data_IF_775622527392
#
_entry.id   IF_775622527392
#
_cell.length_a   1.000
_cell.length_b   1.000
_cell.length_c   1.000
_cell.angle_alpha   90.00
_cell.angle_beta   90.00
_cell.angle_gamma   90.00
#
_symmetry.space_group_name_H-M   'P 1'
#
loop_
_entity.id
_entity.type
_entity.pdbx_description
1 polymer ?
#
# COMPACT_ATOMS: atom_id res chain seq x y z
N UNK A 1 -9.63 14.65 32.70
CA UNK A 1 -10.06 15.12 31.96
C UNK A 1 -8.88 16.29 31.96
N UNK A 2 -7.72 16.33 31.10
CA UNK A 2 -6.87 17.76 31.18
C UNK A 2 -6.32 18.28 29.89
N UNK A 3 -6.58 19.29 29.68
CA UNK A 3 -6.41 20.55 28.64
C UNK A 3 -5.26 21.25 28.95
N UNK A 4 -4.03 21.43 28.29
CA UNK A 4 -2.84 21.87 28.24
C UNK A 4 -2.72 22.70 27.17
N UNK A 5 -2.37 24.22 27.23
CA UNK A 5 -1.45 24.82 25.87
C UNK A 5 -0.37 25.75 26.28
N UNK A 6 1.04 25.25 27.34
CA UNK A 6 1.82 25.65 27.80
C UNK A 6 2.60 24.77 27.00
N UNK A 7 3.67 25.39 26.64
CA UNK A 7 4.74 24.54 25.92
C UNK A 7 5.76 24.13 27.02
N UNK A 8 6.60 22.78 26.64
CA UNK A 8 7.13 22.24 27.36
C UNK A 8 6.62 21.47 28.72
N UNK A 9 5.22 21.13 28.62
CA UNK A 9 4.61 20.91 30.03
C UNK A 9 4.56 19.17 30.15
N UNK A 10 4.92 18.73 30.71
CA UNK A 10 4.51 17.47 31.78
C UNK A 10 3.38 16.90 32.14
N UNK A 11 2.42 16.64 31.32
CA UNK A 11 1.30 15.78 31.57
C UNK A 11 1.31 14.39 32.44
N UNK A 12 1.02 14.16 33.12
CA UNK A 12 1.05 12.78 34.00
C UNK A 12 -0.16 11.93 33.86
N UNK A 13 -0.68 10.85 34.30
CA UNK A 13 -1.55 9.51 33.69
C UNK A 13 -2.94 10.29 34.65
N UNK A 14 -3.84 10.17 33.03
CA UNK A 14 -5.27 10.95 32.85
C UNK A 14 -6.40 9.93 31.98
N UNK A 15 -7.11 9.93 31.91
CA UNK A 15 -8.24 8.97 31.26
C UNK A 15 -7.81 9.87 29.97
N UNK A 16 -8.25 11.48 29.33
CA UNK A 16 -7.85 11.64 28.75
C UNK A 16 -7.32 13.20 28.67
N UNK A 17 -6.07 13.15 27.65
CA UNK A 17 -5.51 14.41 27.40
C UNK A 17 -5.66 14.76 26.19
N UNK A 18 -5.40 15.94 26.22
CA UNK A 18 -5.63 17.05 24.85
C UNK A 18 -4.63 18.09 24.94
N UNK A 19 -3.78 18.31 24.48
CA UNK A 19 -2.62 19.36 24.28
C UNK A 19 -2.02 19.80 22.81
N UNK A 20 -1.99 21.33 22.80
CA UNK A 20 -1.51 21.90 21.60
C UNK A 20 0.41 22.63 22.32
N UNK A 21 0.93 22.11 22.09
CA UNK A 21 2.00 22.41 23.10
C UNK A 21 3.38 22.08 22.09
N UNK A 22 4.26 22.87 21.61
CA UNK A 22 5.56 22.10 21.33
C UNK A 22 6.77 21.43 22.32
N UNK A 23 7.18 20.39 22.64
CA UNK A 23 7.90 19.73 23.30
C UNK A 23 7.46 19.09 24.59
N UNK A 24 6.54 19.08 24.27
CA UNK A 24 5.65 18.52 25.68
C UNK A 24 5.71 16.56 26.09
N UNK A 25 5.60 16.20 27.23
CA UNK A 25 5.87 14.87 27.73
C UNK A 25 4.28 14.26 28.16
N UNK A 26 3.57 13.28 27.48
CA UNK A 26 2.43 12.78 27.99
C UNK A 26 2.51 11.44 28.51
N UNK A 27 2.58 11.05 29.56
CA UNK A 27 2.63 9.56 30.19
C UNK A 27 1.66 8.79 29.52
N UNK A 28 1.29 7.91 30.35
CA UNK A 28 0.37 6.54 30.03
C UNK A 28 -0.95 7.05 30.27
N UNK A 29 -2.02 7.12 29.22
CA UNK A 29 -2.91 7.55 29.10
C UNK A 29 -4.24 6.88 28.71
N UNK A 30 -5.21 6.59 28.24
CA UNK A 30 -6.35 5.87 27.13
C UNK A 30 -6.60 6.52 26.17
N UNK A 31 -6.79 7.78 26.48
CA UNK A 31 -7.14 8.26 24.82
C UNK A 31 -6.11 10.15 24.66
N UNK A 32 -4.84 9.97 23.80
CA UNK A 32 -4.28 11.33 23.78
C UNK A 32 -4.57 12.20 22.39
N UNK A 33 -4.65 13.27 22.39
CA UNK A 33 -4.98 14.10 21.40
C UNK A 33 -4.08 15.23 21.53
N UNK A 34 -2.83 15.22 20.45
CA UNK A 34 -1.76 16.21 20.51
C UNK A 34 -1.82 16.85 19.38
N UNK A 35 -1.61 18.54 19.16
CA UNK A 35 -1.14 18.60 17.98
C UNK A 35 0.39 19.99 18.57
N UNK A 36 1.50 18.50 18.19
CA UNK A 36 2.52 19.81 19.19
C UNK A 36 3.72 18.94 18.24
N UNK A 37 4.54 19.83 18.05
CA UNK A 37 6.49 19.39 17.43
C UNK A 37 6.97 18.86 18.70
N UNK A 38 7.51 17.75 18.39
CA UNK A 38 9.13 17.44 19.05
C UNK A 38 8.36 16.55 20.58
N UNK A 39 7.67 16.00 20.25
CA UNK A 39 6.45 15.58 21.52
C UNK A 39 7.12 13.82 22.15
N UNK A 40 6.98 13.65 23.36
CA UNK A 40 6.49 12.52 23.41
C UNK A 40 5.62 11.99 24.30
N UNK A 41 5.08 10.65 23.84
CA UNK A 41 3.80 10.14 24.27
C UNK A 41 4.10 8.92 24.58
N UNK A 42 4.23 8.90 25.59
CA UNK A 42 4.40 7.21 26.13
C UNK A 42 3.11 6.46 26.20
N UNK A 43 2.98 5.50 26.26
CA UNK A 43 2.18 4.12 25.72
C UNK A 43 0.43 4.26 26.18
N UNK A 44 -0.17 4.54 25.10
CA UNK A 44 -1.87 4.91 25.03
C UNK A 44 -2.53 3.98 24.26
N UNK A 45 -3.99 3.99 24.48
CA UNK A 45 -4.63 3.22 23.87
C UNK A 45 -5.16 4.09 22.48
N UNK A 46 -5.26 4.84 22.66
CA UNK A 46 -5.76 5.73 21.26
C UNK A 46 -4.73 7.09 21.35
N UNK A 47 -4.21 7.18 20.02
CA UNK A 47 -3.38 8.79 19.88
C UNK A 47 -3.69 9.03 18.91
N UNK A 48 -4.41 10.35 18.82
CA UNK A 48 -4.40 11.50 17.26
C UNK A 48 -3.28 12.40 17.96
N UNK A 49 -2.20 12.37 16.44
CA UNK A 49 -1.38 13.05 16.85
C UNK A 49 -0.76 14.21 15.44
N UNK A 50 -0.95 15.49 15.08
CA UNK A 50 0.02 15.98 14.15
C UNK A 50 0.97 16.77 15.18
N UNK A 51 2.04 16.05 14.82
CA UNK A 51 3.50 16.02 15.09
C UNK A 51 4.59 15.79 14.67
N UNK A 52 5.18 16.93 14.03
CA UNK A 52 6.02 16.65 13.35
C UNK A 52 7.63 16.62 14.42
N UNK A 53 8.31 15.70 14.25
CA UNK A 53 9.67 14.87 14.87
C UNK A 53 9.13 14.48 16.19
N UNK A 54 7.87 13.29 16.71
CA UNK A 54 7.48 13.25 17.70
C UNK A 54 7.82 11.36 17.80
N UNK A 55 8.04 11.29 19.72
CA UNK A 55 8.51 10.08 19.55
C UNK A 55 6.80 9.56 20.29
N UNK A 56 6.59 8.62 19.47
CA UNK A 56 5.40 7.47 20.41
C UNK A 56 5.50 5.92 20.50
N UNK A 57 5.32 6.31 21.87
CA UNK A 57 5.73 4.45 22.19
C UNK A 57 4.61 3.50 21.82
N UNK A 58 4.05 2.52 22.62
CA UNK A 58 3.50 1.08 22.59
C UNK A 58 2.24 1.88 22.37
N UNK A 59 1.18 1.34 20.94
CA UNK A 59 0.07 2.07 20.43
C UNK A 59 -1.31 0.60 20.10
N UNK A 60 -2.20 1.11 20.38
CA UNK A 60 -2.99 0.17 19.78
C UNK A 60 -3.84 0.81 18.43
N UNK A 61 -3.84 2.14 18.45
CA UNK A 61 -4.02 2.79 17.45
C UNK A 61 -3.67 4.24 17.28
N UNK A 62 -2.82 4.38 16.30
CA UNK A 62 -2.11 5.92 15.73
C UNK A 62 -2.56 6.32 14.78
N UNK A 63 -3.09 7.84 15.26
CA UNK A 63 -3.48 8.83 13.70
C UNK A 63 -2.59 9.21 13.71
N UNK A 64 -2.02 9.72 12.32
CA UNK A 64 -0.98 11.35 12.46
C UNK A 64 -0.86 11.48 10.92
N UNK A 65 -0.71 12.80 11.05
CA UNK A 65 -0.67 13.45 9.47
C UNK A 65 0.64 14.24 9.44
N UNK A 66 2.10 13.45 10.01
CA UNK A 66 3.20 14.41 9.78
C UNK A 66 4.28 13.28 9.50
N UNK A 67 5.56 14.07 9.08
CA UNK A 67 6.67 13.46 9.08
C UNK A 67 7.60 13.21 9.71
N UNK A 68 8.46 12.09 10.04
CA UNK A 68 9.54 11.77 11.23
C UNK A 68 9.25 11.31 11.88
N UNK A 69 8.22 10.03 12.15
CA UNK A 69 7.31 9.76 13.83
C UNK A 69 8.65 8.51 14.08
N UNK A 70 8.74 7.90 14.65
CA UNK A 70 9.50 6.66 15.26
C UNK A 70 8.27 5.97 16.37
N UNK A 71 7.35 5.19 15.79
CA UNK A 71 6.77 4.42 16.80
C UNK A 71 7.38 3.05 16.84
N UNK A 72 6.97 3.03 18.12
CA UNK A 72 7.69 1.68 18.60
C UNK A 72 6.86 0.62 19.33
N UNK A 73 6.40 -0.63 18.26
CA UNK A 73 5.94 -1.86 18.46
C UNK A 73 4.20 -1.96 18.51
N UNK A 74 3.66 -2.66 17.69
CA UNK A 74 2.42 -2.69 17.26
C UNK A 74 1.23 -1.55 16.93
N UNK A 75 0.25 -2.42 16.12
CA UNK A 75 -1.51 -1.64 15.70
C UNK A 75 -1.09 -0.77 14.91
N UNK A 76 -1.79 -0.50 14.09
CA UNK A 76 -2.40 -0.06 13.00
C UNK A 76 -1.97 2.00 12.90
N UNK A 77 -0.82 2.34 12.76
CA UNK A 77 -0.78 3.54 12.18
C UNK A 77 -1.13 3.86 10.52
N UNK A 78 -2.08 4.99 10.29
CA UNK A 78 -2.75 4.96 9.00
C UNK A 78 -2.30 6.40 9.00
N UNK A 79 -1.42 6.74 8.41
CA UNK A 79 -0.83 7.90 7.59
C UNK A 79 -1.59 8.35 6.70
N UNK A 80 -2.40 9.66 6.58
CA UNK A 80 -2.38 10.12 5.55
C UNK A 80 -1.12 11.06 5.57
N UNK A 81 -0.23 10.61 4.55
CA UNK A 81 0.85 11.46 3.92
C UNK A 81 2.20 10.90 3.18
N UNK A 82 2.49 10.28 2.22
CA UNK A 82 3.61 10.70 1.54
C UNK A 82 5.19 10.47 2.31
N UNK A 83 5.58 9.66 2.13
CA UNK A 83 7.13 8.85 2.47
C UNK A 83 7.57 9.91 1.17
N UNK A 84 8.20 10.61 1.30
CA UNK A 84 9.36 11.14 0.51
C UNK A 84 10.17 10.27 0.54
N UNK A 85 10.18 9.33 0.17
CA UNK A 85 11.67 8.45 -0.46
C UNK A 85 12.38 8.91 -1.48
N UNK A 86 13.27 9.48 -0.53
CA UNK A 86 14.26 10.48 -1.40
C UNK A 86 15.34 9.41 -2.34
N UNK A 87 14.91 7.80 -2.26
CA UNK A 87 15.29 6.80 -3.24
C UNK A 87 14.66 6.57 -4.16
N UNK A 88 13.36 6.84 -4.19
CA UNK A 88 12.33 6.63 -5.28
C UNK A 88 13.05 6.62 -6.42
N UNK A 89 13.47 5.56 -7.37
CA UNK A 89 13.58 5.85 -8.59
C UNK A 89 12.68 6.88 -9.44
N UNK A 90 13.17 7.64 -9.66
CA UNK A 90 12.47 8.91 -10.59
C UNK A 90 11.93 8.33 -12.06
N UNK A 91 10.90 8.02 -12.16
CA UNK A 91 10.37 7.65 -13.01
C UNK A 91 11.06 8.02 -14.31
N UNK A 92 12.21 7.26 -14.42
CA UNK A 92 12.82 7.71 -15.81
C UNK A 92 13.08 5.91 -16.34
N UNK A 93 12.40 5.46 -17.34
CA UNK A 93 12.63 4.23 -18.15
C UNK A 93 13.13 3.32 -17.05
N UNK A 94 12.18 2.29 -16.50
CA UNK A 94 12.57 0.92 -16.01
C UNK A 94 12.89 -0.63 -17.37
N UNK A 95 13.07 0.71 -18.40
CA UNK A 95 13.25 -0.46 -19.78
C UNK A 95 15.16 -1.40 -19.74
N UNK A 96 15.51 -1.50 -18.23
CA UNK A 96 16.95 -1.73 -18.36
C UNK A 96 16.88 -2.73 -17.14
N UNK A 97 15.88 -3.86 -16.52
CA UNK A 97 16.08 -4.84 -15.90
C UNK A 97 15.82 -6.16 -16.76
N UNK A 98 17.27 -7.21 -16.77
CA UNK A 98 17.53 -7.78 -17.71
C UNK A 98 16.27 -9.04 -16.96
N UNK A 99 15.43 -9.17 -18.32
CA UNK A 99 14.86 -10.68 -17.92
C UNK A 99 15.06 -12.09 -17.70
N UNK A 100 15.76 -12.06 -16.31
CA UNK A 100 16.25 -13.02 -15.96
C UNK A 100 15.06 -14.49 -15.87
N UNK A 101 14.99 -15.14 -16.60
CA UNK A 101 14.10 -16.44 -16.76
C UNK A 101 13.71 -16.54 -15.02
N UNK A 102 14.59 -16.62 -14.39
CA UNK A 102 15.07 -17.20 -12.81
C UNK A 102 14.67 -16.34 -11.89
N UNK A 103 13.47 -15.64 -11.53
CA UNK A 103 13.31 -14.55 -10.37
C UNK A 103 13.27 -16.04 -9.73
N UNK A 104 14.13 -15.45 -8.25
CA UNK A 104 13.86 -16.23 -6.86
C UNK A 104 13.37 -15.39 -5.89
N UNK A 105 12.34 -16.46 -5.82
CA UNK A 105 11.34 -16.94 -5.49
C UNK A 105 10.92 -17.21 -3.60
N UNK A 106 12.53 -17.66 -3.71
CA UNK A 106 12.43 -18.46 -2.12
C UNK A 106 11.65 -18.03 -0.87
N UNK A 107 12.87 -16.26 -1.12
CA UNK A 107 11.97 -15.56 0.15
C UNK A 107 10.31 -15.48 0.43
N UNK A 108 9.70 -14.82 -0.64
CA UNK A 108 8.08 -15.08 -1.01
C UNK A 108 7.12 -16.24 -0.40
N UNK A 109 8.07 -17.25 -0.92
CA UNK A 109 7.58 -18.97 -0.54
C UNK A 109 7.29 -18.60 1.02
N UNK A 110 8.56 -18.66 1.88
CA UNK A 110 8.51 -18.98 3.05
C UNK A 110 7.87 -17.48 3.81
N UNK A 111 7.38 -16.69 3.22
CA UNK A 111 6.18 -15.97 3.80
C UNK A 111 5.13 -16.72 3.48
N UNK A 112 4.53 -16.94 2.36
CA UNK A 112 3.03 -17.35 1.91
C UNK A 112 2.50 -18.57 2.69
N UNK A 113 4.27 -19.21 3.18
CA UNK A 113 4.09 -19.99 4.09
C UNK A 113 3.36 -20.54 5.41
N UNK A 114 3.65 -19.45 5.82
CA UNK A 114 3.89 -19.16 7.48
C UNK A 114 2.00 -18.73 7.10
N UNK A 115 1.97 -17.73 6.16
CA UNK A 115 0.29 -17.21 5.59
C UNK A 115 -0.44 -18.58 5.21
N UNK A 116 -0.22 -20.05 5.22
CA UNK A 116 -1.22 -20.23 4.75
C UNK A 116 -1.39 -20.99 3.04
N UNK A 117 -0.39 -20.09 2.20
CA UNK A 117 -0.37 -19.73 0.58
C UNK A 117 0.35 -21.03 0.54
N UNK A 118 0.48 -21.10 -1.23
CA UNK A 118 1.20 -21.67 -2.06
C UNK A 118 1.18 -20.74 -3.28
N UNK A 119 2.69 -20.33 -3.85
CA UNK A 119 3.33 -19.55 -4.25
C UNK A 119 2.90 -19.89 -5.68
N UNK A 120 2.71 -19.59 -6.68
CA UNK A 120 2.79 -19.92 -8.32
C UNK A 120 3.52 -18.99 -9.12
N UNK A 121 4.45 -19.19 -9.42
CA UNK A 121 5.67 -18.11 -10.35
C UNK A 121 4.80 -17.80 -11.50
N UNK A 122 5.07 -16.92 -12.25
CA UNK A 122 4.63 -16.39 -13.34
C UNK A 122 5.41 -15.71 -14.48
N UNK A 123 5.53 -15.87 -15.90
CA UNK A 123 6.72 -15.06 -16.18
C UNK A 123 7.24 -13.53 -15.94
N UNK A 124 8.03 -13.94 -16.21
CA UNK A 124 9.10 -12.46 -15.61
C UNK A 124 9.12 -11.40 -17.27
N UNK A 125 7.84 -11.57 -17.99
CA UNK A 125 8.33 -10.41 -19.32
C UNK A 125 7.74 -8.92 -18.53
N UNK A 126 7.86 -8.55 -17.88
CA UNK A 126 7.14 -6.90 -17.36
C UNK A 126 5.79 -7.01 -17.31
N UNK A 127 4.74 -8.02 -17.44
CA UNK A 127 3.22 -8.24 -17.65
C UNK A 127 3.29 -8.97 -16.19
N UNK A 128 4.22 -9.42 -15.36
CA UNK A 128 3.88 -10.33 -14.28
C UNK A 128 2.98 -9.74 -13.27
N UNK A 129 2.08 -8.86 -13.17
CA UNK A 129 0.99 -8.46 -12.32
C UNK A 129 0.03 -8.93 -12.98
N UNK A 130 -0.07 -8.24 -14.32
CA UNK A 130 -1.50 -8.86 -15.12
C UNK A 130 -1.36 -10.47 -15.46
N UNK A 131 -0.26 -11.10 -15.87
CA UNK A 131 -0.22 -12.17 -15.68
C UNK A 131 -1.20 -12.99 -14.12
N UNK A 132 -0.69 -12.58 -13.11
CA UNK A 132 -0.49 -13.07 -12.32
C UNK A 132 -2.41 -12.76 -11.46
N UNK A 133 -2.56 -11.52 -12.19
CA UNK A 133 -4.12 -10.87 -11.88
C UNK A 133 -5.08 -12.34 -12.44
N UNK A 134 -4.67 -12.18 -13.95
CA UNK A 134 -5.54 -12.75 -15.24
C UNK A 134 -5.89 -13.92 -14.71
N UNK A 135 -4.59 -14.68 -14.04
CA UNK A 135 -5.57 -16.16 -13.70
C UNK A 135 -6.13 -16.22 -12.64
N UNK A 136 -6.70 -15.49 -11.93
CA UNK A 136 -7.21 -15.49 -10.70
C UNK A 136 -9.26 -14.73 -11.26
N UNK A 137 -8.74 -13.34 -11.72
CA UNK A 137 -10.12 -13.13 -11.98
C UNK A 137 -10.79 -14.02 -13.29
N UNK A 138 -10.12 -14.61 -14.19
CA UNK A 138 -10.73 -14.88 -15.96
C UNK A 138 -11.12 -16.44 -14.93
N UNK A 139 -12.60 -16.66 -14.73
CA UNK A 139 -13.09 -18.02 -14.60
C UNK A 139 -13.21 -18.40 -15.64
N UNK A 140 -13.36 -17.58 -17.04
CA UNK A 140 -14.19 -18.24 -18.63
C UNK A 140 -13.18 -19.12 -19.65
N UNK A 141 -11.86 -19.53 -18.50
CA UNK A 141 -10.95 -19.39 -19.71
C UNK A 141 -10.28 -20.87 -19.24
N UNK A 142 -10.25 -21.86 -20.32
CA UNK A 142 -9.38 -23.03 -21.22
C UNK A 142 -7.68 -22.37 -21.06
N UNK A 143 -6.75 -22.88 -20.36
CA UNK A 143 -5.57 -22.58 -20.02
C UNK A 143 -4.70 -22.21 -20.99
N UNK A 144 -4.91 -22.05 -21.65
CA UNK A 144 -4.34 -21.81 -23.59
C UNK A 144 -3.98 -20.65 -23.67
N UNK A 145 -5.08 -19.57 -23.59
CA UNK A 145 -5.22 -18.54 -23.65
C UNK A 145 -4.71 -17.16 -22.78
N UNK A 146 -4.07 -17.94 -21.61
CA UNK A 146 -3.86 -16.79 -20.37
C UNK A 146 -2.78 -15.67 -20.80
N UNK A 147 -1.80 -15.90 -21.62
CA UNK A 147 -0.57 -14.93 -22.16
C UNK A 147 -1.69 -14.07 -22.88
N UNK A 148 -2.55 -14.33 -23.46
CA UNK A 148 -2.80 -13.23 -24.58
C UNK A 148 -3.84 -12.60 -23.64
N UNK A 149 -4.52 -12.61 -22.68
CA UNK A 149 -5.52 -12.24 -21.89
C UNK A 149 -4.71 -11.63 -20.99
N UNK A 150 -3.28 -11.74 -20.55
CA UNK A 150 -2.82 -10.71 -19.67
C UNK A 150 -2.36 -9.00 -20.33
N UNK A 151 -2.18 -9.28 -21.57
CA UNK A 151 -1.85 -8.30 -23.04
C UNK A 151 -3.43 -7.39 -22.67
N UNK A 152 -4.20 -8.19 -22.85
CA UNK A 152 -5.82 -7.63 -22.77
C UNK A 152 -5.90 -6.88 -21.85
N UNK A 153 -5.56 -7.50 -20.76
CA UNK A 153 -6.26 -6.82 -19.33
C UNK A 153 -5.37 -5.32 -19.30
N UNK A 154 -3.75 -5.43 -19.89
CA UNK A 154 -3.37 -4.33 -19.29
C UNK A 154 -3.66 -3.20 -20.69
N UNK A 155 -4.15 -3.42 -21.61
CA UNK A 155 -5.01 -2.24 -22.10
C UNK A 155 -6.52 -2.02 -21.70
N UNK A 156 -7.10 -2.79 -21.21
CA UNK A 156 -8.11 -2.35 -20.45
C UNK A 156 -8.25 -1.68 -19.46
N UNK A 157 -7.29 -2.48 -18.17
CA UNK A 157 -6.69 -1.26 -17.09
C UNK A 157 -6.07 0.27 -17.11
N UNK A 158 -5.39 0.53 -18.21
CA UNK A 158 -4.75 1.66 -18.89
C UNK A 158 -6.32 2.53 -19.39
N UNK A 159 -7.01 1.55 -20.26
CA UNK A 159 -8.66 2.28 -20.81
C UNK A 159 -9.24 2.50 -19.51
N UNK A 160 -9.43 1.90 -18.42
CA UNK A 160 -10.40 2.84 -17.32
C UNK A 160 -9.49 3.46 -16.25
N UNK A 161 -8.39 3.60 -16.53
CA UNK A 161 -7.63 4.94 -16.20
C UNK A 161 -7.57 5.90 -17.14
N UNK A 162 -7.88 5.90 -18.22
CA UNK A 162 -8.27 7.23 -19.06
C UNK A 162 -9.58 7.64 -19.16
N UNK A 163 -10.60 6.84 -18.60
CA UNK A 163 -11.95 6.93 -18.62
C UNK A 163 -12.74 7.18 -16.99
N UNK A 164 -12.03 7.02 -16.02
CA UNK A 164 -11.68 7.33 -14.75
C UNK A 164 -10.66 7.89 -14.38
N UNK A 165 -10.65 9.46 -13.71
CA UNK A 165 -9.60 9.71 -13.10
C UNK A 165 -9.58 10.11 -11.83
N UNK A 166 -10.62 9.61 -10.95
CA UNK A 166 -11.05 8.79 -9.32
C UNK A 166 -11.22 7.94 -9.04
N UNK A 167 -10.52 7.77 -8.13
CA UNK A 167 -10.89 6.69 -6.92
C UNK A 167 -12.26 6.55 -6.43
N UNK A 168 -12.98 5.56 -5.89
CA UNK A 168 -14.28 5.63 -5.08
C UNK A 168 -14.38 6.43 -3.95
N UNK A 169 -13.32 6.62 -3.69
CA UNK A 169 -13.36 7.84 -2.46
C UNK A 169 -13.02 9.23 -3.26
N UNK A 170 -12.72 9.57 -3.94
CA UNK A 170 -13.15 10.54 -5.11
C UNK A 170 -11.25 11.12 -5.02
N UNK A 171 -10.28 10.28 -4.74
CA UNK A 171 -8.94 11.01 -4.85
C UNK A 171 -8.63 10.77 -6.75
N UNK A 172 -7.72 11.35 -6.78
CA UNK A 172 -7.48 11.25 -8.22
C UNK A 172 -6.22 10.27 -8.66
N UNK A 173 -6.07 9.14 -9.41
CA UNK A 173 -5.62 8.23 -9.85
C UNK A 173 -4.00 8.88 -9.91
N UNK A 174 -3.81 10.19 -10.51
CA UNK A 174 -2.57 10.38 -10.33
C UNK A 174 -2.07 11.50 -9.31
N UNK A 175 -2.84 11.65 -8.53
CA UNK A 175 -2.24 11.84 -6.77
C UNK A 175 -0.99 10.84 -6.74
N UNK A 176 -1.04 9.83 -6.74
CA UNK A 176 -0.14 8.52 -6.57
C UNK A 176 0.88 8.67 -7.32
N UNK A 177 1.39 9.26 -8.35
CA UNK A 177 2.54 9.52 -8.88
C UNK A 177 3.30 10.29 -7.90
N UNK A 178 4.70 10.04 -8.01
CA UNK A 178 5.39 10.79 -7.13
C UNK A 178 6.12 11.92 -8.08
N UNK A 179 5.37 13.05 -8.54
CA UNK A 179 5.79 14.28 -9.17
C UNK A 179 5.13 15.54 -8.60
N UNK A 180 5.70 16.32 -8.85
CA UNK A 180 5.37 17.76 -8.63
C UNK A 180 3.87 18.15 -9.07
N UNK A 181 2.91 18.87 -7.99
CA UNK A 181 1.76 18.93 -8.57
C UNK A 181 1.78 20.06 -9.96
N UNK A 182 2.40 20.66 -10.04
CA UNK A 182 2.43 21.67 -11.44
C UNK A 182 2.95 20.66 -12.80
N UNK A 183 3.69 19.56 -12.60
CA UNK A 183 4.07 18.65 -13.75
C UNK A 183 2.99 17.58 -13.71
N UNK A 184 2.45 17.09 -13.09
CA UNK A 184 1.35 16.42 -12.54
C UNK A 184 -0.01 15.68 -14.07
N UNK A 185 -0.27 16.70 -14.74
CA UNK A 185 -1.11 16.77 -15.48
C UNK A 185 -0.30 16.17 -16.98
N UNK A 186 0.95 16.07 -17.11
CA UNK A 186 1.97 16.02 -18.06
C UNK A 186 2.44 14.62 -17.93
N UNK A 187 3.05 14.42 -16.35
CA UNK A 187 3.52 12.62 -15.89
C UNK A 187 2.33 11.92 -16.41
N UNK A 188 0.95 12.29 -15.40
CA UNK A 188 -0.14 11.25 -15.85
C UNK A 188 -0.22 11.18 -17.28
N UNK A 189 0.04 11.85 -18.17
CA UNK A 189 -0.36 11.60 -19.84
C UNK A 189 1.09 10.35 -20.19
N UNK A 190 2.14 11.13 -19.52
CA UNK A 190 3.63 9.67 -20.32
C UNK A 190 3.26 8.69 -18.82
N UNK A 191 2.84 8.63 -18.16
CA UNK A 191 2.60 7.42 -17.36
C UNK A 191 1.48 6.48 -17.90
N UNK A 192 0.18 6.97 -18.61
CA UNK A 192 -0.49 5.78 -19.00
C UNK A 192 0.03 5.27 -20.53
N UNK A 193 0.74 6.49 -21.30
CA UNK A 193 1.53 6.09 -22.66
C UNK A 193 2.51 5.17 -22.29
N UNK A 194 3.20 5.44 -21.17
CA UNK A 194 4.20 3.70 -20.71
C UNK A 194 3.52 2.98 -20.24
N UNK A 195 2.56 2.96 -19.64
CA UNK A 195 1.80 1.71 -18.95
C UNK A 195 0.67 0.85 -20.06
N UNK A 196 1.00 1.66 -21.10
CA UNK A 196 -0.27 1.08 -22.33
C UNK A 196 1.48 0.46 -22.81
N UNK A 197 2.12 -0.19 -22.55
CA UNK A 197 3.02 -0.58 -23.28
C UNK A 197 3.33 -1.62 -22.62
N UNK A 198 3.49 -3.11 -23.51
CA UNK A 198 3.75 -4.48 -23.25
C UNK A 198 5.24 -4.53 -22.19
N UNK A 199 5.48 -5.38 -21.39
CA UNK A 199 6.56 -5.31 -20.77
C UNK A 199 7.17 -4.01 -19.49
N UNK A 200 6.12 -3.33 -19.57
CA UNK A 200 6.46 -2.01 -18.75
C UNK A 200 5.62 -2.61 -17.11
N UNK A 201 6.60 -2.74 -16.26
CA UNK A 201 6.17 -2.84 -14.75
C UNK A 201 5.30 -2.39 -14.59
N UNK A 202 3.71 -3.31 -13.77
CA UNK A 202 2.96 -2.93 -12.90
C UNK A 202 2.96 -2.49 -11.66
N UNK A 203 2.49 -0.94 -10.76
CA UNK A 203 2.66 -0.43 -9.65
C UNK A 203 1.71 -0.42 -8.99
N UNK A 204 1.79 -0.08 -7.93
CA UNK A 204 0.48 0.31 -7.34
C UNK A 204 -0.83 1.03 -7.72
N UNK A 205 -0.75 1.65 -8.40
CA UNK A 205 -1.90 2.56 -9.14
C UNK A 205 -2.80 1.82 -10.15
N UNK A 206 -1.76 1.05 -10.57
CA UNK A 206 -2.18 -0.52 -11.45
C UNK A 206 -3.27 -1.26 -10.62
N UNK A 207 -2.73 -1.90 -10.09
CA UNK A 207 -3.01 -2.50 -8.88
C UNK A 207 -4.51 -1.67 -8.27
N UNK A 208 -4.37 -0.63 -8.12
CA UNK A 208 -6.31 -0.25 -7.26
C UNK A 208 -6.99 -0.24 -8.37
N UNK A 209 -6.54 0.25 -9.75
CA UNK A 209 -7.03 0.38 -10.95
C UNK A 209 -7.62 -1.04 -11.08
N UNK A 210 -7.24 -1.80 -11.09
CA UNK A 210 -7.77 -3.28 -11.66
C UNK A 210 -9.01 -3.89 -10.14
N UNK A 211 -8.78 -3.70 -8.80
CA UNK A 211 -9.51 -3.78 -7.88
C UNK A 211 -10.62 -2.92 -8.25
N UNK A 212 -10.80 -1.66 -8.91
CA UNK A 212 -11.84 -0.97 -8.76
C UNK A 212 -12.34 -1.33 -10.00
N UNK A 213 -11.78 -1.76 -10.85
CA UNK A 213 -12.26 -1.79 -12.68
C UNK A 213 -13.29 -3.29 -12.37
N UNK A 214 -12.46 -4.41 -11.85
CA UNK A 214 -13.03 -5.55 -11.53
C UNK A 214 -14.16 -6.06 -10.55
N UNK A 215 -13.90 -4.86 -9.92
CA UNK A 215 -15.12 -4.63 -7.93
C UNK A 215 -14.38 -5.82 -6.99
N UNK A 216 -13.25 -6.40 -7.44
CA UNK A 216 -12.57 -7.16 -6.47
C UNK A 216 -11.51 -6.38 -5.02
N UNK A 217 -11.66 -7.60 -4.50
CA UNK A 217 -10.34 -7.19 -3.36
C UNK A 217 -9.16 -7.48 -4.08
N UNK A 218 -7.75 -7.02 -3.92
CA UNK A 218 -6.72 -7.25 -3.64
C UNK A 218 -5.75 -7.39 -2.29
N UNK A 219 -5.24 -8.39 -2.11
CA UNK A 219 -4.05 -8.85 -1.50
C UNK A 219 -3.14 -8.94 -1.53
N UNK A 220 -2.14 -8.12 -1.37
CA UNK A 220 -0.90 -8.07 -2.15
C UNK A 220 0.10 -8.10 -0.68
N UNK A 221 0.96 -9.91 -0.16
CA UNK A 221 1.78 -10.23 0.21
C UNK A 221 3.19 -9.52 -0.06
N UNK A 222 4.19 -8.68 0.43
CA UNK A 222 5.32 -7.89 0.18
C UNK A 222 6.44 -8.35 1.02
N UNK A 223 7.53 -8.91 0.17
CA UNK A 223 9.04 -9.27 0.68
C UNK A 223 9.01 -8.37 1.55
N UNK A 224 8.83 -7.02 1.38
CA UNK A 224 9.49 -5.39 2.13
C UNK A 224 8.41 -6.03 3.30
N UNK A 225 7.43 -6.39 3.69
CA UNK A 225 6.08 -6.04 4.50
C UNK A 225 6.00 -7.63 5.51
N UNK A 226 6.51 -8.48 5.32
CA UNK A 226 6.40 -9.81 5.50
C UNK A 226 4.78 -10.26 6.41
N UNK A 227 4.73 -9.81 7.43
CA UNK A 227 3.68 -10.06 8.72
C UNK A 227 2.18 -9.61 8.05
N UNK A 228 2.38 -8.47 7.16
CA UNK A 228 1.41 -7.79 6.16
C UNK A 228 0.90 -7.89 5.00
N UNK A 229 -0.51 -8.17 4.70
CA UNK A 229 -1.40 -8.05 3.58
C UNK A 229 -1.28 -6.13 3.32
N UNK A 230 -1.00 -5.80 2.06
CA UNK A 230 -1.66 -4.82 1.41
C UNK A 230 -2.77 -4.77 0.89
N UNK A 231 -3.85 -4.31 1.33
CA UNK A 231 -4.56 -4.30 1.00
C UNK A 231 -5.21 -3.30 0.08
N UNK A 232 -6.02 -3.73 -1.23
CA UNK A 232 -6.48 -2.97 -2.03
C UNK A 232 -7.92 -3.04 -1.90
N UNK A 233 -9.47 -2.94 -1.47
CA UNK A 233 -10.35 -2.86 -1.60
C UNK A 233 -10.96 -2.38 -2.78
N UNK A 234 -12.27 -3.39 -3.26
CA UNK A 234 -12.94 -3.47 -4.49
C UNK A 234 -13.86 -1.93 -3.99
N UNK A 235 -14.21 -1.51 -5.39
CA UNK A 235 -15.12 0.29 -5.03
C UNK A 235 -16.02 -0.02 -4.74
N UNK A 236 -17.26 -1.24 -4.72
CA UNK A 236 -18.20 -1.55 -3.86
C UNK A 236 -17.58 -2.92 -2.75
N UNK A 237 -17.27 -3.09 -1.83
CA UNK A 237 -15.75 -3.56 -1.11
C UNK A 237 -17.64 -4.46 -0.26
N UNK A 238 -17.82 -5.60 -0.44
CA UNK A 238 -18.39 -6.27 0.23
C UNK A 238 -18.17 -7.66 1.00
N UNK A 239 -18.44 -8.11 2.11
CA UNK A 239 -18.22 -9.58 2.86
C UNK A 239 -17.94 -10.37 1.83
N UNK A 240 -18.81 -10.64 0.84
CA UNK A 240 -18.92 -11.52 -0.64
C UNK A 240 -17.71 -10.86 -1.62
N UNK A 241 -17.22 -10.22 -1.52
CA UNK A 241 -16.21 -9.34 -2.45
C UNK A 241 -15.09 -10.53 -2.65
N UNK A 242 -15.32 -10.87 -4.21
CA UNK A 242 -14.21 -11.76 -4.57
C UNK A 242 -12.64 -11.04 -3.86
N UNK A 243 -11.44 -12.20 -3.22
CA UNK A 243 -10.47 -11.25 -3.47
C UNK A 243 -9.40 -12.37 -4.00
N UNK A 244 -8.01 -11.16 -5.02
CA UNK A 244 -6.94 -11.85 -5.43
C UNK A 244 -5.87 -11.56 -4.84
N UNK A 245 -5.50 -13.03 -5.00
CA UNK A 245 -4.25 -12.79 -3.47
C UNK A 245 -2.69 -12.52 -4.81
N UNK A 246 -2.05 -11.90 -4.15
CA UNK A 246 -1.07 -11.87 -5.01
C UNK A 246 0.50 -11.71 -4.16
N UNK A 247 1.74 -12.12 -4.72
CA UNK A 247 3.24 -11.68 -3.63
C UNK A 247 3.63 -10.73 -4.73
N UNK A 248 4.46 -9.81 -3.37
CA UNK A 248 5.45 -8.88 -4.52
C UNK A 248 6.59 -9.30 -3.60
N UNK A 249 8.00 -9.22 -4.57
CA UNK A 249 9.09 -9.60 -4.42
C UNK A 249 9.81 -8.07 -4.26
N UNK A 250 10.09 -7.55 -3.59
CA UNK A 250 10.23 -6.17 -3.79
C UNK A 250 11.44 -6.08 -4.72
N UNK A 251 12.82 -6.69 -4.57
CA UNK A 251 13.96 -7.10 -4.94
C UNK A 251 14.22 -6.97 -6.19
N UNK A 252 13.10 -8.00 -7.60
CA UNK A 252 13.13 -8.18 -8.47
C UNK A 252 12.00 -7.85 -9.18
N UNK A 253 10.98 -6.56 -8.46
CA UNK A 253 9.81 -5.77 -9.24
C UNK A 253 9.11 -6.95 -9.51
N UNK A 254 8.77 -8.29 -8.68
CA UNK A 254 7.73 -8.90 -9.66
C UNK A 254 6.53 -9.37 -8.78
N UNK A 255 5.41 -9.79 -9.34
CA UNK A 255 4.44 -10.25 -9.02
C UNK A 255 4.24 -11.89 -9.32
N UNK A 256 4.00 -12.92 -8.20
CA UNK A 256 3.77 -14.17 -8.03
C UNK A 256 2.31 -14.11 -8.02
N UNK A 257 1.54 -15.63 -8.21
CA UNK A 257 0.45 -15.73 -7.32
C UNK A 257 -0.11 -16.44 -6.38
N UNK A 258 -0.28 -15.82 -5.46
CA UNK A 258 -0.73 -16.79 -4.40
C UNK A 258 -2.26 -17.63 -3.96
N UNK A 259 -2.07 -18.82 -3.80
CA UNK A 259 -3.68 -19.98 -3.57
C UNK A 259 -3.46 -19.94 -2.24
N UNK A 260 -4.74 -19.58 -1.44
CA UNK A 260 -4.94 -20.16 -0.16
C UNK A 260 -5.03 -21.86 -0.41
N UNK A 261 -4.42 -22.21 0.84
CA UNK A 261 -4.61 -23.69 1.03
C UNK A 261 -6.09 -24.00 1.29
N UNK A 262 -6.72 -24.93 1.11
CA UNK A 262 -7.67 -25.49 1.34
C UNK A 262 -8.27 -25.21 2.92
N UNK A 263 -9.25 -24.48 3.08
CA UNK A 263 -9.98 -24.28 5.00
C UNK A 263 -8.78 -23.33 5.35
N UNK A 264 -8.43 -21.75 4.99
CA UNK A 264 -8.15 -20.75 5.09
C UNK A 264 -8.47 -19.58 5.14
N UNK A 265 -9.39 -19.30 6.73
CA UNK A 265 -9.90 -18.42 6.89
C UNK A 265 -9.05 -17.12 7.24
N UNK A 266 -8.81 -16.01 6.49
CA UNK A 266 -7.92 -15.01 7.14
C UNK A 266 -8.82 -14.27 7.93
#
# INVERSE_FOLDING_TARGET
MVNTNNSGSTVGSHQMVNTNNSGSTVGSNQMVNTNNSGSTVGSNQMVNTNNSGSTVGSHQMVNTNNSGLTAGGNELATNSDHMLDVNKPRSTVLSQIPVTNNIDISSIKQIAERKKFTVKNVQADGNCLFHAVAYQICFMLISKHILEKSKELRQKIVEFLKNNDKTPNGEKYSSFLSCNESERHEEWTKYLDGMCKQGEYGDEIVVRAISHCFNVNIWVLSTRTPNNFIIYPAANSTETSKTVYLGFIHESLHYVRLLSQEGTVL
#
